data_IF_584062859473
#
_entry.id   IF_584062859473
#
_cell.length_a   1.000
_cell.length_b   1.000
_cell.length_c   1.000
_cell.angle_alpha   90.00
_cell.angle_beta   90.00
_cell.angle_gamma   90.00
#
_symmetry.space_group_name_H-M   'P 1'
#
loop_
_entity.id
_entity.type
_entity.pdbx_description
1 polymer ?
#
# COMPACT_ATOMS: atom_id res chain seq x y z
N UNK A 1 6.89 2.03 8.96
CA UNK A 1 7.70 0.25 9.50
C UNK A 1 9.09 1.26 8.24
N UNK A 2 10.51 0.19 9.03
CA UNK A 2 11.44 0.76 8.85
C UNK A 2 12.16 -0.26 7.70
N UNK A 3 12.07 0.33 6.11
CA UNK A 3 12.76 -0.14 4.88
C UNK A 3 13.61 -0.22 4.88
N UNK A 4 14.70 -0.94 5.62
CA UNK A 4 16.03 -0.39 5.31
C UNK A 4 16.80 -1.15 4.19
N UNK A 5 16.98 -0.08 3.26
CA UNK A 5 18.14 -0.78 2.18
C UNK A 5 19.26 -0.01 2.20
N UNK A 6 20.24 -0.53 0.71
CA UNK A 6 21.50 0.20 0.76
C UNK A 6 21.44 1.88 0.32
N UNK A 7 21.78 2.83 0.75
CA UNK A 7 21.46 4.04 0.93
C UNK A 7 19.89 4.76 1.32
N UNK A 8 19.50 4.00 2.49
CA UNK A 8 18.27 4.37 3.00
C UNK A 8 16.97 5.03 2.02
N UNK A 9 16.65 5.08 1.00
CA UNK A 9 16.29 5.77 0.19
C UNK A 9 14.91 5.94 0.66
N UNK A 10 14.29 3.81 0.49
CA UNK A 10 12.70 3.88 1.10
C UNK A 10 12.38 4.69 2.53
N UNK A 11 13.17 5.38 3.35
CA UNK A 11 13.21 5.81 4.46
C UNK A 11 13.13 7.31 4.55
N UNK A 12 14.26 7.80 3.54
CA UNK A 12 13.89 9.10 3.56
C UNK A 12 13.27 9.24 2.11
N UNK A 13 12.47 8.71 1.36
CA UNK A 13 11.93 9.46 0.47
C UNK A 13 10.54 8.72 0.16
N UNK A 14 10.30 7.56 1.16
CA UNK A 14 8.80 6.64 0.53
C UNK A 14 7.91 6.80 2.27
N UNK A 15 6.53 6.69 1.60
CA UNK A 15 5.56 6.88 2.45
C UNK A 15 5.34 5.27 3.07
N UNK A 16 5.89 5.22 4.29
CA UNK A 16 5.05 4.30 5.44
C UNK A 16 3.81 3.73 5.68
N UNK A 17 2.70 2.94 4.84
CA UNK A 17 1.59 2.92 5.44
C UNK A 17 1.98 1.58 6.34
N UNK A 18 1.22 1.17 7.77
CA UNK A 18 0.97 0.24 8.43
C UNK A 18 -0.65 -0.37 8.56
N UNK A 19 -0.99 -1.65 7.79
CA UNK A 19 -2.01 -1.84 7.87
C UNK A 19 -2.41 -2.87 9.20
N UNK A 20 -2.96 -2.49 10.16
CA UNK A 20 -3.01 -3.45 10.94
C UNK A 20 -3.73 -4.61 11.36
N UNK A 21 -2.81 -5.61 11.64
CA UNK A 21 -3.46 -7.04 11.73
C UNK A 21 -2.39 -8.03 11.38
N UNK A 22 -2.22 -9.24 11.76
CA UNK A 22 -1.01 -10.39 11.34
C UNK A 22 -1.66 -11.27 9.92
N UNK A 23 -1.29 -10.67 8.63
CA UNK A 23 -1.72 -11.12 7.36
C UNK A 23 -1.29 -12.85 7.07
N UNK A 24 0.29 -12.68 7.79
CA UNK A 24 0.43 -14.42 7.99
C UNK A 24 -0.93 -15.69 8.67
N UNK A 25 -1.70 -14.78 9.56
CA UNK A 25 -2.83 -15.97 9.90
C UNK A 25 -4.70 -15.45 9.08
N UNK A 26 -4.10 -14.38 8.54
CA UNK A 26 -5.79 -13.59 8.66
C UNK A 26 -5.94 -12.91 7.04
N UNK A 27 -6.78 -12.25 6.23
CA UNK A 27 -7.07 -11.49 5.49
C UNK A 27 -6.91 -10.35 6.27
N UNK A 28 -6.81 -8.98 5.31
CA UNK A 28 -7.06 -8.07 5.22
C UNK A 28 -8.48 -7.92 5.05
N UNK A 29 -9.63 -7.01 6.24
CA UNK A 29 -10.98 -7.16 5.75
C UNK A 29 -11.02 -6.14 4.63
N UNK A 30 -11.99 -6.72 3.79
CA UNK A 30 -12.62 -6.30 2.56
C UNK A 30 -12.55 -4.20 3.05
N UNK A 31 -12.88 -3.77 4.44
CA UNK A 31 -13.27 -2.02 4.40
C UNK A 31 -11.57 -2.00 4.71
N UNK A 32 -10.92 -2.58 5.26
CA UNK A 32 -9.31 -1.65 5.25
C UNK A 32 -9.23 -2.07 3.79
N UNK A 33 -8.76 -3.11 2.96
CA UNK A 33 -8.51 -3.27 1.58
C UNK A 33 -9.39 -1.55 0.90
N UNK A 34 -10.58 -1.26 1.25
CA UNK A 34 -10.98 -0.22 0.62
C UNK A 34 -10.38 1.02 1.04
N UNK A 35 -10.45 1.20 2.36
CA UNK A 35 -9.56 2.76 2.99
C UNK A 35 -8.21 2.74 2.57
N UNK A 36 -7.37 0.96 2.45
CA UNK A 36 -6.07 1.47 1.92
C UNK A 36 -6.06 1.96 0.65
N UNK A 37 -6.71 1.43 -0.33
CA UNK A 37 -6.86 1.97 -1.87
C UNK A 37 -7.39 3.61 -1.73
N UNK A 38 -7.96 4.03 -0.97
CA UNK A 38 -8.72 5.31 -0.96
C UNK A 38 -7.04 6.59 -0.62
N UNK A 39 -6.72 6.07 0.30
CA UNK A 39 -5.51 6.88 1.22
C UNK A 39 -4.15 6.14 -0.26
N UNK A 40 -4.00 5.65 -0.57
CA UNK A 40 -2.87 5.15 -1.32
C UNK A 40 -3.10 6.31 -2.64
N UNK A 41 -4.62 6.34 -3.27
CA UNK A 41 -4.55 7.18 -4.46
C UNK A 41 -4.49 8.62 -3.95
N UNK A 42 -5.08 8.76 -3.08
CA UNK A 42 -4.88 10.15 -2.39
C UNK A 42 -3.55 10.74 -2.14
N UNK A 43 -2.41 9.98 -1.67
CA UNK A 43 -1.11 10.34 -1.63
C UNK A 43 -0.47 9.72 -2.65
N UNK A 44 -1.07 8.91 -3.56
CA UNK A 44 -0.39 8.72 -5.20
C UNK A 44 -0.68 9.95 -6.26
N UNK A 45 -1.77 10.99 -5.68
CA UNK A 45 -2.04 12.35 -6.59
C UNK A 45 -1.52 13.50 -5.98
N UNK A 46 -1.16 13.79 -4.44
CA UNK A 46 -0.92 14.51 -3.46
C UNK A 46 1.22 14.80 -3.78
N UNK A 47 1.40 13.87 -4.08
CA UNK A 47 2.67 13.53 -3.86
C UNK A 47 3.42 13.16 -5.37
N UNK A 48 2.52 12.80 -5.93
CA UNK A 48 2.77 12.73 -7.38
C UNK A 48 3.50 11.56 -8.07
N UNK A 49 3.56 10.63 -6.91
CA UNK A 49 3.83 9.05 -6.76
C UNK A 49 2.82 8.08 -7.78
N UNK A 50 3.56 7.70 -8.96
CA UNK A 50 2.55 6.97 -9.68
C UNK A 50 2.36 5.48 -9.24
N UNK A 51 1.04 5.01 -9.34
CA UNK A 51 0.83 4.09 -8.56
C UNK A 51 1.52 2.63 -8.93
N UNK A 52 2.28 2.70 -9.59
CA UNK A 52 3.12 1.03 -9.54
C UNK A 52 4.40 1.43 -8.58
N UNK A 53 4.12 2.18 -8.10
CA UNK A 53 5.79 2.84 -6.58
C UNK A 53 4.47 2.02 -5.56
N UNK A 54 3.89 1.41 -5.64
CA UNK A 54 2.86 1.07 -4.42
C UNK A 54 3.35 -0.41 -4.30
N UNK A 55 4.61 -0.45 -3.41
CA UNK A 55 5.31 -1.69 -3.27
C UNK A 55 5.02 -1.98 -1.55
N UNK A 56 5.33 -3.53 -1.39
CA UNK A 56 5.35 -4.40 -0.29
C UNK A 56 6.79 -3.89 0.24
N UNK A 57 6.72 -3.95 1.78
CA UNK A 57 8.17 -3.72 2.46
C UNK A 57 9.04 -5.51 2.82
N UNK A 58 8.10 -6.19 2.28
CA UNK A 58 8.87 -7.98 1.63
C UNK A 58 9.42 -7.88 0.04
N UNK A 59 8.37 -7.00 -0.64
CA UNK A 59 8.39 -7.03 -2.38
C UNK A 59 9.81 -6.25 -2.03
N UNK A 60 10.22 -5.16 -1.73
CA UNK A 60 11.44 -4.67 -1.63
C UNK A 60 12.75 -4.89 -1.03
N UNK A 61 12.60 -5.86 0.09
CA UNK A 61 13.72 -6.22 1.33
C UNK A 61 14.36 -7.79 1.10
N UNK A 62 13.08 -8.89 0.77
CA UNK A 62 12.95 -9.83 0.75
C UNK A 62 13.57 -10.09 2.01
N UNK A 63 13.45 -9.67 3.11
CA UNK A 63 14.14 -10.16 4.56
C UNK A 63 12.87 -10.27 5.58
N UNK A 64 11.87 -9.89 5.32
CA UNK A 64 10.44 -10.31 6.20
C UNK A 64 9.20 -10.40 5.63
N UNK A 65 8.46 -10.96 6.29
CA UNK A 65 7.14 -11.68 6.45
C UNK A 65 5.90 -10.40 5.90
N UNK A 66 6.17 -8.84 6.65
CA UNK A 66 5.48 -8.07 5.93
C UNK A 66 5.15 -8.05 4.56
N UNK A 67 3.68 -7.39 4.21
CA UNK A 67 2.79 -7.17 4.71
C UNK A 67 2.50 -8.76 5.36
N UNK A 68 2.61 -10.10 4.92
CA UNK A 68 2.25 -11.34 5.17
C UNK A 68 1.33 -12.17 3.67
N UNK A 69 1.54 -13.37 3.88
CA UNK A 69 1.21 -14.15 2.56
C UNK A 69 -0.41 -13.99 2.16
N UNK A 70 -1.34 -13.71 3.29
CA UNK A 70 -2.44 -13.03 2.72
C UNK A 70 -2.85 -11.67 2.32
N UNK A 71 -2.33 -11.21 2.61
CA UNK A 71 -2.03 -9.69 1.67
C UNK A 71 -1.81 -9.65 0.01
N UNK A 72 -2.68 -9.33 -0.54
CA UNK A 72 -2.55 -8.83 -1.97
C UNK A 72 -2.31 -7.93 -2.66
N UNK A 73 -1.30 -7.68 -2.94
CA UNK A 73 -0.60 -6.27 -3.65
C UNK A 73 -1.71 -6.53 -5.10
N UNK A 74 -1.63 -7.49 -5.69
CA UNK A 74 -2.60 -7.42 -7.25
C UNK A 74 -3.87 -6.83 -6.86
N UNK A 75 -4.30 -7.54 -5.76
CA UNK A 75 -5.99 -6.60 -5.62
C UNK A 75 -5.46 -5.28 -5.04
N UNK A 76 -4.50 -4.23 -4.15
CA UNK A 76 -4.31 -3.28 -3.92
C UNK A 76 -4.05 -1.96 -5.14
N UNK A 77 -3.35 -2.96 -6.26
CA UNK A 77 -3.59 -2.39 -7.77
C UNK A 77 -4.91 -2.22 -8.13
N UNK A 78 -5.26 -3.38 -8.29
CA UNK A 78 -6.63 -3.28 -8.93
C UNK A 78 -7.88 -2.73 -8.70
N UNK A 79 -7.93 -2.21 -7.39
CA UNK A 79 -8.34 -1.22 -6.36
C UNK A 79 -7.62 0.25 -6.69
N UNK A 80 -6.62 0.43 -6.97
CA UNK A 80 -6.29 1.96 -7.41
C UNK A 80 -6.52 2.28 -8.62
N UNK A 81 -6.75 1.56 -9.25
CA UNK A 81 -6.69 1.68 -11.13
C UNK A 81 -8.32 1.57 -11.41
N UNK A 82 -9.45 1.19 -9.96
CA UNK A 82 -10.73 1.67 -10.15
C UNK A 82 -11.00 2.71 -10.09
N UNK A 83 -10.98 4.12 -11.13
CA UNK A 83 -11.69 5.12 -10.72
C UNK A 83 -12.82 5.26 -9.82
N UNK A 84 -12.78 5.46 -8.22
CA UNK A 84 -13.58 6.17 -7.86
C UNK A 84 -14.62 6.98 -8.82
N UNK A 85 -15.93 6.61 -9.27
CA UNK A 85 -16.80 7.51 -9.83
C UNK A 85 -16.90 8.19 -8.01
N UNK A 86 -16.64 9.70 -8.07
CA UNK A 86 -16.86 10.72 -7.46
C UNK A 86 -18.43 11.03 -7.87
N UNK A 87 -19.49 11.03 -6.81
CA UNK A 87 -20.72 11.19 -6.83
C UNK A 87 -20.03 12.77 -6.84
N UNK A 88 -20.51 13.45 -7.95
CA UNK A 88 -20.31 14.82 -7.64
C UNK A 88 -21.64 15.52 -6.74
N UNK A 89 -20.84 15.77 -5.33
CA UNK A 89 -21.79 16.60 -5.07
C UNK A 89 -20.77 17.82 -5.06
N UNK A 90 -21.33 19.00 -5.62
CA UNK A 90 -21.28 20.59 -5.59
C UNK A 90 -21.62 20.76 -4.26
#
# INVERSE_FOLDING_TARGET
AHCKVPGNFYNDHGIGICLIGNFEHTRPTAVQMRSLAALCRFLCEECQIPESQVLTHGGITGRTKCPGRNFSLAELHRRLGQTVLASSTR
#
